data_IF_495071512038
#
_entry.id   IF_495071512038
#
_cell.length_a   1.000
_cell.length_b   1.000
_cell.length_c   1.000
_cell.angle_alpha   90.00
_cell.angle_beta   90.00
_cell.angle_gamma   90.00
#
_symmetry.space_group_name_H-M   'P 1'
#
loop_
_entity.id
_entity.type
_entity.pdbx_description
1 polymer ?
#
# COMPACT_ATOMS: atom_id res chain seq x y z
N UNK A 1 -0.05 18.27 -11.27
CA UNK A 1 1.03 18.00 -9.71
C UNK A 1 1.01 16.55 -10.01
N UNK A 2 0.38 15.45 -9.92
CA UNK A 2 0.37 14.27 -9.34
C UNK A 2 1.29 13.56 -9.85
N UNK A 3 2.23 14.05 -10.86
CA UNK A 3 2.72 12.43 -11.23
C UNK A 3 4.50 13.43 -10.81
N UNK A 4 4.80 13.54 -9.31
CA UNK A 4 6.12 13.99 -9.07
C UNK A 4 5.89 13.19 -7.59
N UNK A 5 6.75 12.77 -6.96
CA UNK A 5 6.73 12.30 -5.77
C UNK A 5 7.02 13.40 -5.08
N UNK A 6 6.62 13.09 -3.87
CA UNK A 6 6.17 14.24 -2.41
C UNK A 6 7.67 14.03 -1.89
N UNK A 7 8.35 15.31 -1.83
CA UNK A 7 9.85 15.37 -1.38
C UNK A 7 9.92 16.82 -0.29
N UNK A 8 10.12 16.23 0.73
CA UNK A 8 9.82 17.33 2.05
C UNK A 8 11.40 18.13 1.39
N UNK A 9 11.45 19.70 2.06
CA UNK A 9 12.22 20.74 2.67
C UNK A 9 13.33 19.75 3.08
N UNK A 10 14.58 19.77 2.37
CA UNK A 10 15.52 19.85 2.94
C UNK A 10 16.41 18.99 2.58
N UNK A 11 17.34 18.26 2.98
CA UNK A 11 18.02 17.08 2.69
C UNK A 11 17.43 15.82 2.03
N UNK A 12 16.51 15.38 2.09
CA UNK A 12 15.62 14.40 1.46
C UNK A 12 16.39 12.40 1.38
N UNK A 13 17.74 12.98 1.16
CA UNK A 13 18.28 11.85 0.81
C UNK A 13 17.89 10.91 -0.47
N UNK A 14 17.45 11.77 -1.17
CA UNK A 14 16.31 11.23 -2.50
C UNK A 14 17.22 10.15 -3.62
N UNK A 15 18.98 10.77 -3.51
CA UNK A 15 19.24 10.30 -4.42
C UNK A 15 20.64 9.73 -4.01
N UNK A 16 20.89 9.04 -3.00
CA UNK A 16 21.32 8.45 -2.05
C UNK A 16 21.15 6.85 -2.82
N UNK A 17 22.71 6.42 -2.96
CA UNK A 17 22.88 4.71 -3.30
C UNK A 17 22.64 3.85 -2.27
N UNK A 18 21.37 3.09 -2.36
CA UNK A 18 20.90 2.23 -0.99
C UNK A 18 21.77 1.04 -1.35
N UNK A 19 22.56 0.83 -2.01
CA UNK A 19 23.56 -0.32 -2.28
C UNK A 19 22.64 -2.15 -2.60
N UNK A 20 22.63 -2.79 -1.92
CA UNK A 20 22.23 -3.77 -1.38
C UNK A 20 21.09 -3.97 -0.60
N UNK A 21 21.04 -2.82 -0.21
CA UNK A 21 19.33 -2.23 -0.20
C UNK A 21 18.47 -1.58 -1.02
N UNK A 22 18.81 -1.53 -2.13
CA UNK A 22 17.92 -1.21 -3.71
C UNK A 22 16.84 -2.35 -3.38
N UNK A 23 16.66 -3.44 -3.82
CA UNK A 23 15.76 -4.37 -3.56
C UNK A 23 14.78 -3.94 -2.47
N UNK A 24 14.96 -3.99 -1.08
CA UNK A 24 13.68 -3.23 -0.08
C UNK A 24 13.48 -2.15 -0.63
N UNK A 25 14.24 -1.18 -0.91
CA UNK A 25 13.77 0.76 -0.49
C UNK A 25 14.21 1.74 -1.18
N UNK A 26 15.16 0.63 -2.61
CA UNK A 26 15.69 1.77 -3.58
C UNK A 26 14.49 2.11 -4.56
N UNK A 27 12.96 1.70 -4.61
CA UNK A 27 12.16 2.09 -5.45
C UNK A 27 11.00 3.35 -4.79
N UNK A 28 11.29 4.28 -5.92
CA UNK A 28 10.79 5.60 -5.57
C UNK A 28 9.36 6.02 -6.76
N UNK A 29 8.75 6.09 -6.35
CA UNK A 29 7.09 6.67 -6.87
C UNK A 29 6.30 7.90 -6.33
N UNK A 30 5.31 7.76 -7.27
CA UNK A 30 4.62 9.36 -7.20
C UNK A 30 3.26 8.22 -6.74
N UNK A 31 2.03 9.11 -6.25
CA UNK A 31 0.97 8.86 -5.68
C UNK A 31 0.12 8.23 -6.97
N UNK A 32 0.60 8.44 -8.42
CA UNK A 32 -0.62 8.12 -9.13
C UNK A 32 -0.17 6.63 -9.38
N UNK A 33 1.22 6.55 -9.88
CA UNK A 33 2.04 5.68 -10.10
C UNK A 33 1.74 4.18 -9.43
N UNK A 34 1.43 4.55 -7.65
CA UNK A 34 0.85 3.45 -6.58
C UNK A 34 -0.61 2.94 -7.63
N UNK A 35 -1.06 4.04 -7.22
CA UNK A 35 -2.44 3.66 -7.75
C UNK A 35 -2.94 3.00 -9.10
N UNK A 36 -1.74 3.48 -10.22
CA UNK A 36 -1.73 2.60 -11.37
C UNK A 36 -1.01 1.19 -10.48
N UNK A 37 0.03 0.98 -10.24
CA UNK A 37 0.09 -0.63 -9.62
C UNK A 37 -0.76 -1.31 -9.21
N UNK A 38 -1.50 -0.89 -8.28
CA UNK A 38 -2.99 -1.48 -7.55
C UNK A 38 -3.71 -2.27 -8.69
N UNK A 39 -3.91 -0.31 -9.00
CA UNK A 39 -5.15 -0.98 -10.61
C UNK A 39 -4.55 -2.44 -11.27
N UNK A 40 -3.18 -2.66 -11.89
CA UNK A 40 -2.61 -3.50 -12.64
C UNK A 40 -2.46 -4.69 -11.77
N UNK A 41 -2.37 -4.63 -10.43
CA UNK A 41 -2.34 -5.88 -9.35
C UNK A 41 -4.02 -6.58 -9.57
N UNK A 42 -4.91 -5.73 -9.24
CA UNK A 42 -6.04 -6.40 -9.17
C UNK A 42 -6.94 -6.75 -10.55
N UNK A 43 -5.85 -5.97 -11.69
CA UNK A 43 -6.58 -6.69 -13.08
C UNK A 43 -5.17 -7.63 -13.44
N UNK A 44 -5.05 -8.12 -12.77
CA UNK A 44 -4.14 -9.29 -13.41
C UNK A 44 -3.18 -9.25 -14.62
N UNK A 45 -2.97 -7.72 -14.60
CA UNK A 45 -1.97 -7.10 -16.15
C UNK A 45 -0.41 -7.12 -15.86
N UNK A 46 0.28 -7.46 -14.59
CA UNK A 46 1.75 -7.76 -14.45
C UNK A 46 2.05 -8.98 -13.98
N UNK A 47 1.14 -9.69 -13.40
CA UNK A 47 0.85 -11.12 -13.16
C UNK A 47 -0.07 -12.01 -13.82
N UNK A 48 0.18 -12.88 -14.05
CA UNK A 48 -0.82 -13.98 -14.40
C UNK A 48 -1.99 -14.07 -13.07
N UNK A 49 -2.91 -14.61 -13.51
CA UNK A 49 -4.20 -14.51 -12.36
C UNK A 49 -4.00 -15.49 -11.08
N UNK A 50 -3.48 -16.42 -11.61
CA UNK A 50 -2.53 -17.68 -10.57
C UNK A 50 -1.75 -17.51 -9.67
N UNK A 51 -0.51 -16.36 -10.48
CA UNK A 51 0.41 -15.69 -9.56
C UNK A 51 -0.67 -14.53 -8.92
N UNK A 52 -0.91 -14.03 -8.99
CA UNK A 52 -1.72 -12.74 -7.89
C UNK A 52 -2.47 -13.09 -7.40
N UNK A 53 -3.19 -14.37 -7.49
CA UNK A 53 -4.17 -14.86 -6.88
C UNK A 53 -3.21 -15.67 -5.45
N UNK A 54 -1.86 -16.40 -5.73
CA UNK A 54 -0.89 -16.24 -4.40
C UNK A 54 -0.51 -15.26 -4.07
N UNK A 55 0.18 -14.25 -4.72
CA UNK A 55 0.54 -13.02 -3.75
C UNK A 55 -1.02 -12.63 -2.99
N UNK A 56 -1.61 -12.95 -3.34
CA UNK A 56 -3.11 -12.13 -2.38
C UNK A 56 -4.16 -13.27 -0.93
N UNK A 57 -2.82 -13.94 -0.80
CA UNK A 57 -2.93 -15.03 0.09
C UNK A 57 -1.97 -14.71 1.41
N UNK A 58 -1.83 -14.70 2.91
CA UNK A 58 -1.13 -15.11 3.71
C UNK A 58 -0.13 -16.32 3.44
N UNK A 59 1.44 -16.49 3.55
CA UNK A 59 2.25 -17.16 3.86
C UNK A 59 2.64 -17.66 4.96
N UNK A 60 2.13 -16.74 6.15
CA UNK A 60 2.65 -17.25 7.65
C UNK A 60 1.25 -16.13 8.41
N UNK A 61 0.95 -16.50 9.44
CA UNK A 61 0.27 -16.06 10.34
C UNK A 61 1.14 -15.31 11.86
N UNK A 62 0.70 -14.58 11.76
CA UNK A 62 1.47 -13.62 13.36
C UNK A 62 0.95 -13.98 14.31
N UNK A 63 1.48 -13.76 15.48
CA UNK A 63 0.82 -14.37 17.16
C UNK A 63 -0.58 -13.30 17.29
N UNK A 64 -0.42 -12.51 16.31
CA UNK A 64 -1.91 -11.50 16.25
C UNK A 64 -2.86 -12.55 15.17
N UNK A 65 -4.32 -12.66 15.89
CA UNK A 65 -5.43 -13.22 14.32
C UNK A 65 -5.61 -11.97 13.70
N UNK A 66 -5.53 -10.90 13.85
CA UNK A 66 -5.94 -9.70 13.23
C UNK A 66 -4.82 -9.36 11.81
N UNK A 67 -3.10 -9.83 11.87
CA UNK A 67 -2.15 -9.69 11.00
C UNK A 67 -1.99 -10.92 10.64
N UNK A 68 -1.25 -11.43 9.29
CA UNK A 68 -1.08 -12.01 8.92
C UNK A 68 0.57 -11.46 7.57
N UNK A 69 1.12 -12.08 7.43
CA UNK A 69 2.56 -11.80 6.63
C UNK A 69 1.92 -12.63 4.86
N UNK A 70 2.49 -12.27 3.69
CA UNK A 70 2.38 -13.18 2.80
C UNK A 70 3.52 -12.01 2.08
N UNK A 71 3.77 -12.32 0.49
CA UNK A 71 4.56 -12.00 -0.67
C UNK A 71 3.66 -11.25 -1.51
N UNK A 72 4.33 -9.55 -1.03
CA UNK A 72 5.01 -9.34 -0.36
C UNK A 72 4.18 -8.34 0.90
N UNK A 73 2.88 -9.09 1.04
CA UNK A 73 1.98 -8.00 1.82
C UNK A 73 1.96 -7.96 3.32
N UNK A 74 2.24 -6.92 3.92
CA UNK A 74 1.19 -7.14 5.34
C UNK A 74 0.07 -7.13 5.27
N UNK A 75 -1.13 -8.26 5.63
CA UNK A 75 -2.04 -8.13 5.50
C UNK A 75 -3.10 -8.28 6.95
N UNK A 76 -3.93 -6.79 7.22
CA UNK A 76 -4.59 -6.80 8.45
C UNK A 76 -5.96 -7.10 7.59
N UNK A 77 -6.70 -7.65 9.00
CA UNK A 77 -7.90 -8.51 9.07
C UNK A 77 -8.57 -7.36 10.10
N UNK A 78 -9.86 -6.94 9.15
CA UNK A 78 -10.59 -5.70 9.90
C UNK A 78 -12.13 -6.23 9.86
N UNK A 79 -13.15 -6.01 10.65
CA UNK A 79 -14.38 -5.75 10.33
C UNK A 79 -14.97 -4.45 10.06
N UNK A 80 -15.33 -4.79 8.44
CA UNK A 80 -15.96 -3.37 8.43
C UNK A 80 -17.41 -2.63 9.29
N UNK A 81 -17.21 -1.67 9.31
CA UNK A 81 -19.01 -1.08 10.09
C UNK A 81 -20.07 -0.54 9.25
N UNK A 82 -20.04 -0.85 8.09
CA UNK A 82 -20.34 -0.44 6.84
C UNK A 82 -21.49 -1.54 6.91
N UNK A 83 -21.47 -2.72 6.69
CA UNK A 83 -22.43 -3.82 6.34
C UNK A 83 -21.81 -5.15 6.64
N UNK A 84 -22.97 -5.48 8.31
CA UNK A 84 -23.16 -6.46 9.36
C UNK A 84 -22.06 -7.05 9.76
N UNK A 85 -20.88 -6.17 9.74
CA UNK A 85 -19.35 -6.86 10.28
C UNK A 85 -18.59 -7.70 9.44
N UNK A 86 -19.11 -7.32 7.98
CA UNK A 86 -18.03 -8.20 7.18
C UNK A 86 -16.62 -8.35 7.72
N UNK A 87 -16.12 -9.04 7.22
CA UNK A 87 -14.17 -9.69 7.75
C UNK A 87 -13.48 -9.35 6.21
N UNK A 88 -12.91 -8.34 6.17
CA UNK A 88 -12.17 -7.30 5.42
C UNK A 88 -10.48 -7.36 5.48
N UNK A 89 -9.87 -8.44 4.52
CA UNK A 89 -8.35 -8.34 4.59
C UNK A 89 -7.66 -6.52 3.65
N UNK A 90 -7.28 -5.81 4.33
CA UNK A 90 -6.71 -4.97 4.04
C UNK A 90 -5.21 -5.25 3.93
N UNK A 91 -4.80 -5.19 2.45
CA UNK A 91 -3.12 -5.65 1.85
C UNK A 91 -2.50 -3.99 1.88
N UNK A 92 -1.44 -4.33 2.87
CA UNK A 92 -0.31 -3.37 3.11
C UNK A 92 1.05 -3.29 2.99
N UNK A 93 1.50 -2.36 2.61
CA UNK A 93 3.07 -2.56 2.55
C UNK A 93 3.22 -1.07 3.16
N UNK A 94 4.38 -1.07 4.35
CA UNK A 94 4.77 0.31 5.08
C UNK A 94 6.04 0.85 4.47
N UNK A 95 6.35 1.78 4.41
CA UNK A 95 8.40 2.21 4.21
C UNK A 95 8.71 3.30 4.78
N UNK A 96 9.68 3.14 5.23
CA UNK A 96 10.40 4.25 5.80
C UNK A 96 12.12 4.54 5.74
N UNK A 97 11.98 5.78 4.99
CA UNK A 97 14.01 6.12 4.84
C UNK A 97 13.54 7.42 5.28
N UNK A 98 15.04 7.61 5.68
CA UNK A 98 15.08 8.85 6.50
C UNK A 98 13.64 9.46 6.52
N UNK A 99 13.44 10.78 5.63
CA UNK A 99 12.61 11.78 6.21
C UNK A 99 10.98 11.46 5.39
N UNK A 100 11.37 10.12 4.14
CA UNK A 100 9.99 9.61 3.61
C UNK A 100 9.79 8.37 4.38
N UNK A 101 8.24 8.57 4.92
CA UNK A 101 7.46 7.28 5.34
C UNK A 101 6.56 7.57 3.93
N UNK A 102 5.96 5.90 3.56
CA UNK A 102 5.45 5.92 2.59
C UNK A 102 4.17 4.82 3.35
N UNK A 103 2.60 4.40 3.05
CA UNK A 103 2.08 3.17 3.50
C UNK A 103 1.04 3.35 2.16
N UNK A 104 0.89 2.01 1.21
CA UNK A 104 0.34 1.61 0.22
C UNK A 104 -0.41 0.43 0.69
N UNK A 105 -2.30 0.49 0.56
CA UNK A 105 -3.13 -0.38 0.72
C UNK A 105 -3.54 -0.89 -0.45
N UNK A 106 -4.39 -2.00 -0.73
CA UNK A 106 -4.68 -2.32 -1.83
C UNK A 106 -5.67 -3.56 -1.10
N UNK A 107 -7.01 -3.31 -1.72
CA UNK A 107 -8.53 -3.83 -1.17
C UNK A 107 -8.79 -4.47 -2.33
N UNK A 108 -9.34 -5.74 -1.83
CA UNK A 108 -9.45 -6.74 -2.97
C UNK A 108 -11.04 -6.86 -3.03
N UNK A 109 -11.28 -6.55 -1.51
CA UNK A 109 -13.52 -6.47 -2.06
C UNK A 109 -13.69 -5.38 -2.80
N UNK A 110 -14.30 -5.27 -3.78
CA UNK A 110 -14.75 -4.61 -5.11
C UNK A 110 -15.16 -2.95 -4.93
N UNK A 111 -15.17 -2.15 -3.13
CA UNK A 111 -15.11 -1.39 -2.93
C UNK A 111 -14.44 -0.30 -2.96
N UNK A 112 -13.93 -0.02 -4.21
CA UNK A 112 -13.28 1.18 -4.73
C UNK A 112 -13.72 2.14 -3.49
N UNK A 113 -13.01 2.49 -2.08
CA UNK A 113 -13.33 3.90 -1.50
C UNK A 113 -12.39 4.83 -1.98
N UNK A 114 -12.34 5.39 -2.77
CA UNK A 114 -11.31 6.51 -3.15
C UNK A 114 -11.04 7.68 -1.77
N UNK A 115 -10.76 7.14 -0.88
CA UNK A 115 -10.72 7.87 0.72
C UNK A 115 -9.46 9.69 0.43
N UNK A 116 -10.25 10.46 -0.41
CA UNK A 116 -9.78 11.91 -0.22
C UNK A 116 -10.50 12.12 0.86
N UNK A 117 -9.77 12.68 2.07
CA UNK A 117 -10.06 13.59 3.38
C UNK A 117 -9.63 15.00 3.06
N UNK A 118 -10.99 15.66 2.76
CA UNK A 118 -10.54 16.76 2.67
C UNK A 118 -10.82 17.37 4.28
N UNK A 119 -9.28 17.71 4.79
CA UNK A 119 -9.60 18.14 6.31
C UNK A 119 -10.55 19.69 6.04
N UNK A 120 -12.03 19.46 7.15
CA UNK A 120 -12.72 20.67 7.20
C UNK A 120 -12.36 21.70 7.55
N UNK A 121 -12.05 22.54 6.61
CA UNK A 121 -12.74 24.19 6.36
C UNK A 121 -13.45 24.32 7.73
N UNK A 122 -12.93 24.68 8.70
CA UNK A 122 -14.12 25.29 9.36
C UNK A 122 -14.60 26.77 8.86
N UNK A 123 -15.69 26.69 8.33
CA UNK A 123 -16.51 27.93 8.55
C UNK A 123 -16.16 29.36 9.42
N UNK A 124 -14.72 30.36 9.70
CA UNK A 124 -15.29 30.92 10.22
C UNK A 124 -14.14 32.05 8.86
#
# INVERSE_FOLDING_TARGET
>A
AHNVPVIPKGDSAWFQDTGGEAPTAGLYSSSLDLARFSQAVLQNRQLSPAITRRWMKPTSHTASLSLSIGSPWEIHRTRSNITDGRVIDLYTKSGCMWMMCSMHYVITSGLLLPFWSPVAASKD
#
